data_IF_822676974688
#
_entry.id   IF_822676974688
#
_cell.length_a   1.000
_cell.length_b   1.000
_cell.length_c   1.000
_cell.angle_alpha   90.00
_cell.angle_beta   90.00
_cell.angle_gamma   90.00
#
_symmetry.space_group_name_H-M   'P 1'
#
loop_
_entity.id
_entity.type
_entity.pdbx_description
1 polymer ?
#
# COMPACT_ATOMS: atom_id res chain seq x y z
N UNK A 1 -16.13 15.57 -1.81
CA UNK A 1 -16.85 14.45 -1.55
C UNK A 1 -14.95 14.80 -0.70
N UNK A 2 -15.74 13.73 0.38
CA UNK A 2 -13.99 13.25 1.10
C UNK A 2 -13.37 11.87 0.42
N UNK A 3 -11.73 12.24 0.24
CA UNK A 3 -11.29 11.41 -0.16
C UNK A 3 -12.09 9.86 0.04
N UNK A 4 -10.99 8.64 -0.41
CA UNK A 4 -11.06 7.58 0.49
C UNK A 4 -10.85 7.34 1.41
N UNK A 5 -9.55 7.87 1.71
CA UNK A 5 -8.86 7.95 3.19
C UNK A 5 -7.95 9.02 2.65
N UNK A 6 -7.53 9.40 4.43
CA UNK A 6 -6.69 10.61 4.24
C UNK A 6 -5.15 10.09 5.38
N UNK A 7 -3.95 10.24 5.40
CA UNK A 7 -2.75 9.76 5.84
C UNK A 7 -2.39 8.05 5.78
N UNK A 8 -2.75 6.99 6.83
CA UNK A 8 -1.86 6.00 6.43
C UNK A 8 -2.73 4.78 5.91
N UNK A 9 -2.97 4.07 5.09
CA UNK A 9 -3.00 3.04 3.76
C UNK A 9 -1.67 1.84 4.17
N UNK A 10 -2.24 0.79 4.89
CA UNK A 10 -1.32 -0.51 5.06
C UNK A 10 -1.43 -1.45 3.74
N UNK A 11 -0.21 -1.88 2.96
CA UNK A 11 -0.33 -2.72 1.93
C UNK A 11 0.18 -3.48 2.81
N UNK A 12 -1.19 -4.65 2.69
CA UNK A 12 -0.71 -5.60 4.07
C UNK A 12 -0.03 -6.90 3.11
N UNK A 13 0.87 -7.34 4.48
CA UNK A 13 1.64 -8.82 4.05
C UNK A 13 0.60 -9.49 3.90
N UNK A 14 0.57 -10.90 3.59
CA UNK A 14 0.18 -11.77 3.68
C UNK A 14 1.06 -13.11 4.61
N UNK A 15 0.66 -13.64 5.49
CA UNK A 15 1.76 -14.75 6.35
C UNK A 15 1.36 -16.07 5.76
N UNK A 16 2.57 -16.26 5.89
CA UNK A 16 2.27 -18.07 5.41
C UNK A 16 3.44 -18.88 6.65
N UNK A 17 2.83 -19.98 6.81
CA UNK A 17 3.13 -21.48 7.21
C UNK A 17 3.25 -22.33 6.56
N UNK A 18 4.14 -23.41 6.53
CA UNK A 18 4.36 -24.40 5.73
C UNK A 18 3.50 -24.06 3.91
N UNK A 19 4.00 -23.26 3.71
CA UNK A 19 3.67 -22.89 2.37
C UNK A 19 2.01 -22.29 2.10
N UNK A 20 1.59 -22.38 3.23
CA UNK A 20 0.16 -22.20 3.40
C UNK A 20 -0.33 -20.90 4.42
N UNK A 21 -1.50 -19.57 3.87
CA UNK A 21 -1.90 -18.74 4.05
C UNK A 21 -2.30 -18.66 5.84
N UNK A 22 -1.50 -18.41 6.95
CA UNK A 22 -1.53 -18.52 8.55
C UNK A 22 -2.40 -17.49 8.57
N UNK A 23 -4.04 -18.06 8.48
CA UNK A 23 -5.25 -17.08 8.57
C UNK A 23 -5.31 -16.69 9.77
N UNK A 24 -4.62 -16.92 11.17
CA UNK A 24 -4.53 -16.63 12.41
C UNK A 24 -3.93 -15.82 12.71
N UNK A 25 -2.01 -15.83 12.05
CA UNK A 25 -1.38 -14.37 11.85
C UNK A 25 -2.05 -13.65 11.64
N UNK A 26 -2.54 -13.71 10.30
CA UNK A 26 -2.76 -12.60 9.04
C UNK A 26 -4.55 -11.66 10.34
N UNK A 27 -5.40 -12.33 10.75
CA UNK A 27 -6.03 -12.11 11.80
C UNK A 27 -5.65 -11.08 13.12
N UNK A 28 -4.29 -11.64 13.79
CA UNK A 28 -3.70 -10.88 14.99
C UNK A 28 -3.11 -9.66 14.50
N UNK A 29 -2.31 -9.53 12.99
CA UNK A 29 -1.75 -8.30 12.37
C UNK A 29 -2.98 -7.41 12.03
N UNK A 30 -4.27 -7.62 11.47
CA UNK A 30 -5.01 -7.33 11.08
C UNK A 30 -5.13 -6.61 12.28
N UNK A 31 -5.71 -6.97 13.43
CA UNK A 31 -6.17 -6.47 14.34
C UNK A 31 -4.54 -5.49 15.25
N UNK A 32 -3.57 -6.03 15.12
CA UNK A 32 -2.55 -4.82 15.60
C UNK A 32 -2.91 -3.62 14.94
N UNK A 33 -2.90 -3.88 13.52
CA UNK A 33 -3.38 -2.52 12.49
C UNK A 33 -3.98 -1.56 12.56
N UNK A 34 -5.48 -2.18 13.07
CA UNK A 34 -6.85 -1.40 13.69
C UNK A 34 -6.34 -1.01 14.66
N UNK A 35 -5.84 -1.25 15.81
CA UNK A 35 -5.66 -0.78 17.33
C UNK A 35 -4.80 -0.04 17.22
N UNK A 36 -3.68 0.80 15.82
CA UNK A 36 -2.37 1.53 15.72
C UNK A 36 -3.54 2.52 14.95
N UNK A 37 -4.78 2.75 14.74
CA UNK A 37 -5.76 3.56 13.89
C UNK A 37 -5.01 4.18 12.44
N UNK A 38 -4.79 3.27 12.05
CA UNK A 38 -3.91 3.19 10.43
C UNK A 38 -5.74 3.33 9.97
N UNK A 39 -5.94 4.42 8.55
CA UNK A 39 -6.84 4.71 7.76
C UNK A 39 -7.26 3.87 6.52
N UNK A 40 -6.83 2.91 6.08
CA UNK A 40 -6.68 1.92 5.09
C UNK A 40 -6.39 0.50 5.12
N UNK A 41 -6.67 -0.13 4.71
CA UNK A 41 -6.03 -1.62 4.23
C UNK A 41 -6.25 -2.02 2.78
N UNK A 42 -4.90 -2.07 2.27
CA UNK A 42 -4.44 -2.36 0.75
C UNK A 42 -4.57 -4.06 1.08
N UNK A 43 -5.05 -5.12 0.25
CA UNK A 43 -5.22 -5.96 0.22
C UNK A 43 -5.04 -6.92 -1.10
N UNK A 44 -3.91 -8.26 -1.09
CA UNK A 44 -4.13 -8.51 -2.38
C UNK A 44 -2.88 -7.50 -3.29
N UNK A 45 -2.17 -6.89 -2.56
CA UNK A 45 -1.12 -5.73 -3.56
C UNK A 45 0.21 -6.75 -4.01
N UNK A 46 1.38 -6.27 -3.80
CA UNK A 46 2.69 -6.51 -4.06
C UNK A 46 3.48 -7.19 -2.74
N UNK A 47 2.56 -5.86 -1.79
CA UNK A 47 3.53 -6.68 -0.63
C UNK A 47 3.07 -8.02 -0.04
N UNK A 48 1.30 -8.18 -0.57
CA UNK A 48 1.15 -8.96 0.04
C UNK A 48 1.13 -10.90 -1.14
N UNK A 49 2.27 -10.90 -1.60
CA UNK A 49 2.75 -11.53 -2.99
C UNK A 49 1.59 -12.23 -3.61
N UNK A 50 0.96 -10.92 -3.98
CA UNK A 50 -0.45 -11.59 -4.98
C UNK A 50 0.09 -12.35 -6.00
N UNK A 51 0.88 -12.22 -7.30
CA UNK A 51 0.85 -13.40 -7.82
C UNK A 51 1.15 -14.68 -7.51
N UNK A 52 1.49 -14.95 -6.27
CA UNK A 52 1.57 -16.52 -5.92
C UNK A 52 0.13 -16.70 -4.93
N UNK A 53 -0.37 -15.84 -4.89
CA UNK A 53 -1.92 -16.41 -3.96
C UNK A 53 -2.68 -17.30 -5.42
N UNK A 54 -3.28 -17.86 -5.34
CA UNK A 54 -4.53 -18.76 -6.33
C UNK A 54 -5.61 -17.47 -5.94
N UNK A 55 -6.34 -17.88 -6.89
CA UNK A 55 -7.65 -16.98 -6.75
C UNK A 55 -8.58 -17.41 -5.27
N UNK A 56 -8.70 -18.66 -4.90
CA UNK A 56 -9.19 -18.56 -3.56
C UNK A 56 -8.75 -18.67 -2.56
N UNK A 57 -7.73 -18.42 -2.21
CA UNK A 57 -6.61 -17.88 -1.24
C UNK A 57 -6.72 -16.36 -0.95
N UNK A 58 -6.63 -15.89 -2.73
CA UNK A 58 -7.16 -14.25 -2.77
C UNK A 58 -8.58 -13.49 -1.93
N UNK A 59 -9.65 -14.30 -2.12
CA UNK A 59 -11.03 -14.29 -2.15
C UNK A 59 -11.06 -14.38 -0.03
N UNK A 60 -10.13 -15.40 0.20
CA UNK A 60 -10.58 -15.73 1.27
C UNK A 60 -9.86 -15.10 2.41
N UNK A 61 -8.65 -14.16 2.12
CA UNK A 61 -7.77 -13.37 2.60
C UNK A 61 -8.80 -11.81 2.43
N UNK A 62 -9.16 -11.71 1.46
CA UNK A 62 -10.00 -10.44 1.14
C UNK A 62 -11.22 -10.67 2.22
N UNK A 63 -12.03 -11.80 2.14
CA UNK A 63 -13.13 -11.91 3.07
C UNK A 63 -12.98 -11.76 4.59
N UNK A 64 -11.80 -12.45 5.22
CA UNK A 64 -11.02 -12.62 6.17
C UNK A 64 -10.74 -10.92 6.43
N UNK A 65 -10.00 -10.14 6.01
CA UNK A 65 -9.87 -8.69 6.37
C UNK A 65 -11.06 -7.85 6.41
N UNK A 66 -12.05 -8.04 5.35
CA UNK A 66 -13.43 -7.35 5.28
C UNK A 66 -13.91 -7.39 6.64
N UNK A 67 -14.50 -8.88 6.72
CA UNK A 67 -15.24 -9.28 8.42
C UNK A 67 -14.28 -8.65 9.29
N UNK A 68 -13.30 -8.46 9.73
CA UNK A 68 -12.38 -8.24 10.64
C UNK A 68 -12.45 -6.55 11.24
N UNK A 69 -12.14 -5.97 10.08
CA UNK A 69 -12.04 -4.73 9.67
C UNK A 69 -13.72 -4.11 9.73
N UNK A 70 -14.62 -5.24 9.55
CA UNK A 70 -16.51 -4.45 10.05
C UNK A 70 -16.52 -2.71 9.67
N UNK A 71 -16.32 -2.62 8.64
CA UNK A 71 -16.07 -1.33 8.15
C UNK A 71 -15.86 0.06 9.05
N UNK A 72 -14.20 -0.30 9.87
CA UNK A 72 -13.99 0.80 10.79
C UNK A 72 -12.93 1.60 10.15
N UNK A 73 -12.42 1.13 8.51
CA UNK A 73 -11.90 1.58 7.72
C UNK A 73 -11.57 0.94 6.37
N UNK A 74 -11.62 1.70 4.98
CA UNK A 74 -11.78 1.10 3.71
C UNK A 74 -10.91 -0.15 3.34
N UNK A 75 -11.55 -1.15 3.28
CA UNK A 75 -10.27 -2.23 2.29
C UNK A 75 -10.67 -1.80 1.21
N UNK A 76 -9.02 -1.84 0.86
CA UNK A 76 -9.00 -1.57 -1.15
C UNK A 76 -8.04 -3.34 -1.48
N UNK A 77 -8.80 -4.14 -1.96
CA UNK A 77 -8.72 -5.03 -2.93
C UNK A 77 -7.50 -5.02 -4.68
N UNK A 78 -6.05 -5.06 -4.64
CA UNK A 78 -5.20 -5.26 -5.82
C UNK A 78 -6.42 -6.69 -6.29
N UNK A 79 -6.43 -6.05 -7.46
CA UNK A 79 -6.96 -7.08 -8.59
C UNK A 79 -6.99 -6.12 -9.64
N UNK A 80 -5.75 -5.62 -10.01
CA UNK A 80 -5.17 -4.95 -11.45
C UNK A 80 -4.42 -6.16 -12.01
N UNK A 81 -4.30 -6.54 -13.18
CA UNK A 81 -4.02 -7.79 -14.05
C UNK A 81 -3.37 -6.94 -15.35
N UNK A 82 -2.34 -7.62 -15.74
CA UNK A 82 -2.52 -6.84 -17.60
C UNK A 82 -3.04 -7.76 -18.48
N UNK A 83 -4.44 -8.08 -18.04
CA UNK A 83 -5.31 -8.86 -18.42
C UNK A 83 -6.79 -7.70 -18.09
N UNK A 84 -7.17 -7.27 -18.82
CA UNK A 84 -8.84 -6.26 -19.01
C UNK A 84 -9.46 -7.12 -18.48
N UNK A 85 -10.17 -8.49 -18.54
CA UNK A 85 -10.73 -9.17 -18.56
C UNK A 85 -10.89 -9.46 -17.43
N UNK A 86 -9.43 -10.36 -16.70
CA UNK A 86 -9.38 -10.98 -15.56
C UNK A 86 -9.62 -9.91 -14.37
N UNK A 87 -8.69 -8.34 -15.20
CA UNK A 87 -8.75 -7.52 -13.66
C UNK A 87 -10.40 -6.94 -13.75
N UNK A 88 -11.44 -7.13 -14.58
CA UNK A 88 -12.82 -6.96 -14.21
C UNK A 88 -13.67 -8.34 -13.29
N UNK A 89 -13.29 -9.33 -13.60
CA UNK A 89 -13.73 -10.61 -13.23
C UNK A 89 -13.19 -10.29 -11.57
N UNK A 90 -12.07 -10.43 -11.06
CA UNK A 90 -11.28 -9.95 -9.98
C UNK A 90 -11.85 -9.05 -9.26
N UNK A 91 -12.29 -8.08 -9.83
CA UNK A 91 -12.89 -6.91 -9.08
C UNK A 91 -14.11 -7.14 -8.78
N UNK A 92 -14.59 -7.20 -9.86
CA UNK A 92 -16.32 -8.04 -9.53
C UNK A 92 -16.41 -8.73 -8.38
N UNK A 93 -15.68 -9.69 -7.97
CA UNK A 93 -15.51 -10.81 -7.35
C UNK A 93 -15.10 -9.82 -5.80
N UNK A 94 -13.66 -9.56 -6.18
CA UNK A 94 -13.82 -8.44 -4.65
C UNK A 94 -14.68 -7.74 -4.26
N UNK A 95 -15.27 -6.80 -4.82
CA UNK A 95 -16.97 -6.20 -4.90
C UNK A 95 -18.09 -7.00 -3.94
N UNK A 96 -18.16 -8.60 -4.70
CA UNK A 96 -19.41 -9.29 -3.87
C UNK A 96 -18.93 -10.03 -2.55
N UNK A 97 -17.46 -9.55 -2.20
CA UNK A 97 -16.88 -9.62 -0.94
C UNK A 97 -17.15 -9.09 -0.12
N UNK A 98 -17.08 -7.48 -0.35
CA UNK A 98 -17.05 -6.58 0.19
C UNK A 98 -15.82 -5.41 0.35
N UNK A 99 -15.04 -5.73 -0.71
CA UNK A 99 -14.42 -4.34 -0.63
C UNK A 99 -14.94 -3.48 -0.90
N UNK A 100 -14.25 -2.04 -0.22
CA UNK A 100 -14.88 -0.93 -0.58
C UNK A 100 -14.27 -0.42 -2.05
N UNK A 101 -13.21 -0.33 -2.09
CA UNK A 101 -12.67 -0.05 -3.71
C UNK A 101 -11.66 -0.80 -4.29
N UNK A 102 -11.37 -0.83 -5.49
CA UNK A 102 -9.89 -1.61 -6.21
C UNK A 102 -8.89 -0.84 -6.29
N UNK A 103 -7.64 -1.27 -6.08
CA UNK A 103 -6.23 -0.83 -6.74
C UNK A 103 -6.14 -1.77 -7.93
N UNK A 104 -5.63 -1.01 -8.87
CA UNK A 104 -5.30 -1.28 -10.63
C UNK A 104 -4.15 -0.73 -10.65
N UNK A 105 -3.01 -1.82 -10.99
CA UNK A 105 -1.48 -1.79 -11.15
C UNK A 105 -1.70 -1.46 -13.03
N UNK A 106 -0.52 -0.72 -13.35
CA UNK A 106 -0.78 -0.63 -14.97
C UNK A 106 -0.35 -2.40 -15.32
N UNK A 107 -0.81 -2.59 -16.47
CA UNK A 107 -0.37 -3.47 -17.36
C UNK A 107 1.06 -3.75 -17.54
N UNK A 108 1.34 -5.07 -16.79
CA UNK A 108 2.90 -5.22 -16.82
C UNK A 108 3.13 -6.34 -17.92
N UNK A 109 4.50 -6.74 -18.32
CA UNK A 109 5.08 -7.82 -19.42
C UNK A 109 4.44 -7.33 -21.10
N UNK A 110 3.03 -7.74 -20.49
CA UNK A 110 2.50 -7.14 -22.31
C UNK A 110 2.69 -5.63 -23.01
N UNK A 111 2.42 -4.78 -21.51
CA UNK A 111 2.57 -3.20 -21.97
C UNK A 111 1.52 -2.43 -23.12
N UNK A 112 1.41 -1.30 -22.67
CA UNK A 112 0.74 -0.87 -23.94
C UNK A 112 1.02 0.88 -23.98
N UNK A 113 0.07 1.48 -24.86
CA UNK A 113 0.39 2.95 -24.72
C UNK A 113 -0.83 3.54 -24.16
N UNK A 114 -0.41 4.84 -23.97
CA UNK A 114 -1.43 5.84 -23.24
C UNK A 114 -2.84 5.34 -23.29
N UNK A 115 -3.31 5.53 -24.99
CA UNK A 115 -4.60 5.41 -25.25
C UNK A 115 -5.10 3.95 -24.64
N UNK A 116 -4.50 2.41 -24.73
CA UNK A 116 -4.60 1.57 -24.21
C UNK A 116 -4.98 1.72 -22.75
N UNK A 117 -4.05 2.66 -21.76
CA UNK A 117 -4.17 2.93 -20.58
C UNK A 117 -5.26 3.09 -20.51
N UNK A 118 -6.11 4.64 -20.52
CA UNK A 118 -7.16 4.91 -20.73
C UNK A 118 -8.22 3.61 -21.22
N UNK A 119 -8.48 3.30 -22.38
CA UNK A 119 -9.28 2.02 -22.42
C UNK A 119 -9.19 1.16 -21.75
N UNK A 120 -7.98 0.52 -20.79
CA UNK A 120 -8.21 -0.19 -19.89
C UNK A 120 -8.50 0.01 -18.55
N UNK A 121 -8.58 0.80 -18.32
CA UNK A 121 -8.79 2.06 -16.62
C UNK A 121 -10.83 1.75 -16.75
N UNK A 122 -10.71 2.48 -17.77
CA UNK A 122 -12.19 3.05 -17.69
C UNK A 122 -13.15 1.93 -18.30
N UNK A 123 -12.53 0.82 -18.87
CA UNK A 123 -13.17 -0.33 -19.27
C UNK A 123 -13.92 -1.23 -18.19
N UNK A 124 -12.44 -1.01 -16.95
CA UNK A 124 -12.92 -2.22 -15.57
C UNK A 124 -13.48 -1.27 -15.15
N UNK A 125 -13.61 0.10 -14.76
CA UNK A 125 -13.81 1.24 -13.87
C UNK A 125 -15.53 1.45 -14.22
N UNK A 126 -15.97 1.20 -14.94
CA UNK A 126 -17.14 1.28 -15.80
C UNK A 126 -18.23 0.01 -15.41
N UNK A 127 -17.47 -1.18 -15.42
CA UNK A 127 -18.06 -2.45 -15.59
C UNK A 127 -18.25 -2.75 -14.32
N UNK A 128 -17.32 -2.41 -13.30
CA UNK A 128 -17.10 -2.82 -11.56
C UNK A 128 -17.69 -2.10 -11.06
N UNK A 129 -18.07 -0.64 -11.53
CA UNK A 129 -18.78 0.39 -10.45
C UNK A 129 -18.28 0.30 -8.90
N UNK A 130 -16.81 0.62 -8.77
CA UNK A 130 -16.43 0.55 -7.29
C UNK A 130 -15.51 1.69 -7.62
N UNK A 131 -15.01 2.43 -6.26
CA UNK A 131 -13.69 3.46 -6.23
C UNK A 131 -12.68 2.79 -6.91
N UNK A 132 -11.71 3.11 -7.82
CA UNK A 132 -10.14 2.64 -8.16
C UNK A 132 -9.43 3.50 -8.10
N UNK A 133 -8.77 3.18 -7.07
CA UNK A 133 -7.00 3.89 -7.58
C UNK A 133 -6.25 3.06 -8.09
N UNK A 134 -5.85 4.05 -8.93
CA UNK A 134 -4.66 3.47 -10.59
C UNK A 134 -3.42 3.42 -9.20
N UNK A 135 -2.47 2.09 -9.44
CA UNK A 135 -1.08 1.94 -9.26
C UNK A 135 -0.26 2.47 -10.10
N UNK A 136 0.35 3.91 -9.99
CA UNK A 136 1.57 4.02 -11.15
C UNK A 136 3.13 3.56 -10.31
N UNK A 137 3.52 2.05 -10.96
CA UNK A 137 4.67 1.89 -10.75
C UNK A 137 5.63 1.16 -11.51
N UNK A 138 6.27 2.04 -12.29
CA UNK A 138 7.58 2.21 -13.10
C UNK A 138 8.15 0.85 -13.22
N UNK A 139 9.10 1.02 -11.69
CA UNK A 139 10.23 0.11 -11.49
C UNK A 139 9.66 -1.36 -11.64
N UNK A 140 7.99 -1.28 -11.24
CA UNK A 140 7.79 -2.92 -11.70
C UNK A 140 7.31 -3.03 -12.81
N UNK A 141 6.38 -2.46 -13.60
CA UNK A 141 5.85 -2.27 -14.44
C UNK A 141 6.63 -2.29 -16.57
N UNK A 142 7.40 -1.47 -16.39
CA UNK A 142 7.94 -0.71 -17.35
C UNK A 142 7.17 0.30 -17.85
N UNK A 143 6.29 0.60 -17.25
CA UNK A 143 4.88 1.28 -17.78
C UNK A 143 4.44 2.87 -16.62
N UNK A 144 4.56 3.91 -16.93
CA UNK A 144 4.25 5.13 -16.63
C UNK A 144 2.72 5.35 -17.03
N UNK A 145 1.71 6.17 -15.74
CA UNK A 145 0.87 6.89 -16.36
C UNK A 145 1.36 8.26 -16.43
N UNK A 146 1.29 8.64 -17.59
CA UNK A 146 1.36 10.24 -18.45
C UNK A 146 0.57 11.01 -17.78
N UNK A 147 0.88 12.28 -16.69
CA UNK A 147 0.05 13.23 -16.27
C UNK A 147 -1.14 13.70 -17.07
N UNK A 148 -0.87 13.61 -18.58
CA UNK A 148 -2.44 14.00 -19.31
C UNK A 148 -3.27 12.57 -19.44
N UNK A 149 -3.00 11.30 -18.80
CA UNK A 149 -3.64 10.09 -19.04
C UNK A 149 -4.45 10.14 -17.77
N UNK A 150 -3.65 10.61 -16.64
CA UNK A 150 -4.16 10.75 -15.13
C UNK A 150 -5.17 12.05 -15.34
N UNK A 151 -5.33 13.16 -16.25
CA UNK A 151 -6.13 13.77 -16.01
C UNK A 151 -7.10 13.16 -16.80
N UNK A 152 -7.29 12.80 -17.39
CA UNK A 152 -8.62 11.97 -18.23
C UNK A 152 -9.38 11.14 -17.63
N UNK A 153 -8.52 10.28 -17.00
CA UNK A 153 -8.78 9.03 -16.03
C UNK A 153 -9.36 9.98 -15.00
N UNK A 154 -9.30 11.62 -14.15
CA UNK A 154 -9.66 11.88 -13.25
C UNK A 154 -11.08 11.85 -13.52
N UNK A 155 -11.35 12.17 -14.44
CA UNK A 155 -12.98 12.60 -15.18
C UNK A 155 -13.87 11.55 -15.04
N UNK A 156 -13.03 10.24 -14.94
CA UNK A 156 -14.32 9.23 -14.59
C UNK A 156 -14.57 8.96 -13.22
N UNK A 157 -15.95 8.93 -12.93
CA UNK A 157 -16.54 8.92 -11.63
C UNK A 157 -16.25 7.88 -10.73
N UNK A 158 -15.49 6.97 -11.47
CA UNK A 158 -14.74 5.54 -10.33
C UNK A 158 -13.79 6.12 -10.04
N UNK A 159 -12.70 6.44 -11.10
CA UNK A 159 -11.34 6.87 -10.84
C UNK A 159 -11.09 7.81 -9.83
N UNK A 160 -10.69 7.24 -8.04
CA UNK A 160 -11.15 8.59 -7.37
C UNK A 160 -9.68 8.72 -6.80
N UNK A 161 -8.41 8.06 -7.32
CA UNK A 161 -6.78 8.33 -6.77
C UNK A 161 -6.32 7.47 -7.59
N UNK A 162 -5.14 8.19 -7.90
CA UNK A 162 -3.49 7.35 -7.93
C UNK A 162 -2.36 7.05 -6.66
N UNK A 163 -1.83 6.27 -6.58
CA UNK A 163 -0.79 5.91 -6.28
C UNK A 163 0.41 5.76 -7.09
N UNK A 164 1.01 6.86 -6.82
CA UNK A 164 2.20 7.23 -7.19
C UNK A 164 3.45 6.68 -6.42
N UNK A 165 4.00 5.76 -7.20
CA UNK A 165 5.40 5.03 -7.11
C UNK A 165 6.46 5.27 -8.01
N UNK A 166 6.59 6.15 -8.54
CA UNK A 166 7.47 6.76 -9.60
C UNK A 166 8.70 7.26 -9.03
N UNK A 167 8.64 8.24 -7.62
CA UNK A 167 9.22 8.62 -6.65
C UNK A 167 10.13 9.76 -8.08
N UNK A 168 9.04 10.53 -8.36
CA UNK A 168 9.71 11.87 -9.16
C UNK A 168 8.60 12.53 -9.20
N UNK A 169 8.94 13.78 -8.33
CA UNK A 169 8.14 14.89 -8.14
C UNK A 169 8.14 15.67 -8.58
N UNK A 170 8.89 16.35 -10.18
CA UNK A 170 8.26 16.88 -11.28
C UNK A 170 6.67 16.41 -11.56
N UNK A 171 6.96 15.20 -11.96
CA UNK A 171 5.51 14.06 -12.17
C UNK A 171 4.57 14.43 -11.09
N UNK A 172 4.42 14.24 -10.11
CA UNK A 172 4.17 14.60 -8.68
C UNK A 172 3.18 15.93 -9.35
N UNK A 173 4.23 16.86 -9.26
CA UNK A 173 3.49 18.63 -9.29
C UNK A 173 2.94 18.75 -10.49
N UNK A 174 3.20 18.10 -11.84
CA UNK A 174 2.66 17.96 -12.73
C UNK A 174 0.87 17.07 -12.79
N UNK A 175 0.76 15.89 -11.96
CA UNK A 175 -0.56 15.46 -12.31
C UNK A 175 -1.08 16.74 -11.26
N UNK A 176 -0.63 16.88 -10.38
CA UNK A 176 -1.20 17.67 -9.22
C UNK A 176 -1.85 18.85 -9.96
N UNK A 177 -1.45 19.47 -11.14
CA UNK A 177 -1.94 21.03 -11.75
C UNK A 177 -3.18 20.45 -12.38
N UNK A 178 -3.29 19.37 -12.90
CA UNK A 178 -4.09 18.42 -13.79
C UNK A 178 -5.62 18.23 -13.44
N UNK A 179 -5.56 17.92 -11.85
CA UNK A 179 -6.44 17.25 -11.47
C UNK A 179 -7.29 18.00 -10.45
N UNK A 180 -8.90 17.87 -10.26
CA UNK A 180 -9.52 18.26 -8.73
C UNK A 180 -8.50 17.46 -7.76
N UNK A 181 -8.07 18.38 -7.19
CA UNK A 181 -8.09 17.92 -5.50
C UNK A 181 -8.62 17.95 -4.45
N UNK A 182 -9.66 18.27 -5.26
CA UNK A 182 -10.77 17.87 -3.73
C UNK A 182 -11.32 16.49 -4.29
N UNK A 183 -11.47 15.68 -5.24
CA UNK A 183 -12.14 14.95 -5.89
C UNK A 183 -11.35 13.25 -5.96
N UNK A 184 -10.08 14.39 -6.00
CA UNK A 184 -9.00 12.94 -6.54
C UNK A 184 -7.88 12.76 -5.75
N UNK A 185 -7.43 12.03 -5.14
CA UNK A 185 -6.38 11.95 -4.18
C UNK A 185 -5.25 11.08 -4.63
N UNK A 186 -3.95 11.76 -4.14
CA UNK A 186 -2.73 11.24 -4.31
C UNK A 186 -2.20 10.11 -3.07
N UNK A 187 -1.79 10.03 -3.47
CA UNK A 187 -1.03 8.63 -2.49
C UNK A 187 0.34 8.21 -3.08
N UNK A 188 1.57 8.46 -2.14
CA UNK A 188 2.97 7.90 -2.14
C UNK A 188 2.32 6.43 -2.25
N UNK A 189 3.20 5.64 -2.86
CA UNK A 189 3.43 4.42 -2.77
C UNK A 189 4.82 3.89 -2.42
N UNK A 190 5.71 4.89 -2.41
CA UNK A 190 7.22 5.18 -1.40
C UNK A 190 7.61 5.61 -0.30
N UNK A 191 7.63 4.81 0.78
CA UNK A 191 8.05 4.93 2.32
C UNK A 191 9.00 6.28 2.20
N UNK A 192 9.99 5.87 1.01
CA UNK A 192 11.17 6.70 1.52
C UNK A 192 11.26 7.98 1.54
N UNK A 193 9.82 8.52 0.62
CA UNK A 193 9.86 9.76 -0.02
C UNK A 193 8.46 10.70 0.66
N UNK A 194 7.40 9.68 1.77
CA UNK A 194 6.50 10.44 2.08
C UNK A 194 6.71 11.51 2.51
N UNK A 195 8.07 12.00 3.37
CA UNK A 195 8.00 13.40 4.03
C UNK A 195 7.85 14.32 2.97
N UNK A 196 9.00 14.72 1.90
CA UNK A 196 8.44 15.48 0.69
C UNK A 196 7.01 15.41 0.14
N UNK A 197 6.32 14.21 0.29
CA UNK A 197 5.07 13.76 -0.53
C UNK A 197 4.23 14.76 0.10
N UNK A 198 3.91 14.82 1.41
CA UNK A 198 3.26 15.35 2.31
C UNK A 198 3.31 16.89 2.43
N UNK A 199 4.37 17.18 2.16
CA UNK A 199 5.00 18.54 2.39
C UNK A 199 4.39 19.72 0.56
N UNK A 200 4.35 18.70 -0.42
CA UNK A 200 3.81 18.89 -2.13
C UNK A 200 2.32 18.68 -1.84
N UNK A 201 1.48 18.07 -0.70
CA UNK A 201 0.48 18.30 -0.43
C UNK A 201 -0.43 16.81 -0.70
N UNK A 202 0.27 16.19 -0.53
CA UNK A 202 -0.42 14.49 -0.90
C UNK A 202 -1.73 14.53 0.16
N UNK A 203 -2.50 13.53 -0.30
CA UNK A 203 -3.37 13.24 0.65
C UNK A 203 -2.94 11.92 1.75
N UNK A 204 -1.99 11.45 1.60
CA UNK A 204 -1.35 10.20 2.39
C UNK A 204 -0.22 8.92 1.79
N UNK A 205 -0.07 8.04 2.35
CA UNK A 205 0.61 7.17 1.72
C UNK A 205 0.30 5.28 1.83
N UNK A 206 0.43 4.84 1.11
CA UNK A 206 0.25 3.44 0.83
C UNK A 206 1.10 2.51 1.28
N UNK A 207 1.63 2.49 2.50
CA UNK A 207 2.68 1.98 3.32
C UNK A 207 2.93 0.48 3.20
N UNK A 208 4.77 0.18 3.26
CA UNK A 208 4.77 -1.20 3.21
C UNK A 208 5.27 -1.17 4.70
N UNK A 209 6.27 -0.42 5.12
CA UNK A 209 6.78 -0.32 6.74
C UNK A 209 5.65 -0.47 7.52
N UNK A 210 4.39 0.85 7.48
CA UNK A 210 3.38 0.72 8.33
C UNK A 210 2.95 -0.72 8.38
N UNK A 211 3.36 -1.84 7.75
CA UNK A 211 3.35 -3.20 8.50
C UNK A 211 3.39 -3.61 10.10
N UNK A 212 4.62 -2.88 10.56
CA UNK A 212 5.59 -3.40 11.82
C UNK A 212 5.72 -1.92 12.35
N UNK A 213 5.39 -0.76 11.85
CA UNK A 213 5.35 0.55 12.66
C UNK A 213 4.68 2.03 12.25
N UNK A 214 3.23 1.33 12.12
CA UNK A 214 2.03 2.04 11.82
C UNK A 214 2.14 3.30 12.41
N UNK A 215 2.25 3.65 13.52
CA UNK A 215 2.08 4.85 14.74
C UNK A 215 3.05 5.91 14.34
N UNK A 216 4.36 5.52 13.85
CA UNK A 216 5.46 6.97 13.21
C UNK A 216 4.87 7.03 12.28
N UNK A 217 4.57 6.47 11.42
CA UNK A 217 3.77 6.87 10.12
C UNK A 217 2.79 7.73 9.95
N UNK A 218 1.98 7.13 11.35
CA UNK A 218 0.47 7.95 11.32
C UNK A 218 0.96 9.85 12.05
N UNK A 219 2.11 9.45 12.89
CA UNK A 219 2.55 10.58 13.73
C UNK A 219 2.86 11.77 12.19
N UNK A 220 3.91 10.80 10.98
CA UNK A 220 4.19 11.89 10.38
C UNK A 220 3.06 12.49 9.36
N UNK A 221 1.75 11.75 9.21
CA UNK A 221 0.87 11.96 8.70
C UNK A 221 0.18 13.15 9.88
N UNK A 222 -0.13 13.28 11.16
CA UNK A 222 -0.54 14.15 11.69
C UNK A 222 0.12 15.13 12.07
N UNK A 223 1.36 15.43 11.91
CA UNK A 223 2.34 16.23 11.85
C UNK A 223 2.71 16.66 10.66
N UNK A 224 2.25 16.47 9.39
CA UNK A 224 2.72 17.34 8.27
C UNK A 224 3.13 18.56 7.79
N UNK A 225 2.73 19.20 8.49
CA UNK A 225 2.26 20.53 8.68
C UNK A 225 3.95 21.68 9.51
N UNK A 226 4.03 20.42 10.33
CA UNK A 226 5.70 21.14 11.07
C UNK A 226 6.75 20.30 10.09
N UNK A 227 7.24 20.59 8.54
CA UNK A 227 8.39 20.08 8.12
C UNK A 227 9.53 20.44 9.14
N UNK A 228 10.08 20.78 9.85
CA UNK A 228 11.09 20.55 10.76
C UNK A 228 11.00 18.88 11.47
N UNK A 229 9.94 19.06 12.12
CA UNK A 229 9.43 18.27 13.25
C UNK A 229 9.79 16.55 12.54
N UNK A 230 8.61 16.68 11.10
CA UNK A 230 8.55 15.29 10.23
C UNK A 230 9.91 14.98 10.33
N UNK A 231 10.67 16.13 9.66
CA UNK A 231 11.90 15.53 8.67
C UNK A 231 13.06 14.64 9.59
N UNK A 232 13.12 15.27 11.31
CA UNK A 232 13.56 15.16 12.44
C UNK A 232 13.44 13.30 12.89
N UNK A 233 12.06 13.77 12.99
CA UNK A 233 11.41 12.12 13.39
C UNK A 233 11.48 11.09 12.43
N UNK A 234 11.70 11.58 11.22
CA UNK A 234 11.77 10.75 10.11
C UNK A 234 13.45 9.43 9.86
N UNK A 235 14.11 10.36 10.43
CA UNK A 235 15.76 10.18 10.50
C UNK A 235 16.25 8.23 10.88
N UNK A 236 15.72 8.13 11.57
CA UNK A 236 16.02 6.75 12.34
C UNK A 236 15.10 5.93 11.47
N UNK A 237 13.85 6.43 10.61
CA UNK A 237 13.24 5.79 10.25
C UNK A 237 14.26 5.47 8.94
N UNK A 238 14.70 6.31 7.94
CA UNK A 238 15.57 6.12 6.57
C UNK A 238 16.46 4.68 6.85
N UNK A 239 16.94 5.12 8.32
CA UNK A 239 18.06 3.59 8.64
C UNK A 239 17.24 2.46 8.34
N UNK A 240 16.02 2.06 8.52
CA UNK A 240 15.17 0.75 8.65
C UNK A 240 15.37 0.85 7.15
N UNK A 241 14.48 2.09 6.60
CA UNK A 241 14.24 1.89 4.90
C UNK A 241 15.56 1.51 3.96
N UNK A 242 16.65 1.45 4.40
CA UNK A 242 17.72 1.23 4.00
C UNK A 242 18.37 -0.21 3.88
N UNK A 243 17.73 -1.01 5.29
CA UNK A 243 17.70 -2.35 5.39
C UNK A 243 16.78 -3.23 4.51
N UNK A 244 15.43 -2.34 4.84
CA UNK A 244 14.46 -3.12 3.84
C UNK A 244 14.59 -2.90 2.58
N UNK A 245 15.92 -2.21 1.70
CA UNK A 245 16.24 -1.84 0.47
C UNK A 245 17.38 -3.16 0.07
N UNK A 246 17.65 -4.11 1.23
CA UNK A 246 18.64 -5.15 0.95
C UNK A 246 18.19 -6.14 -0.30
N UNK A 247 16.46 -6.51 -0.21
CA UNK A 247 15.95 -6.90 -1.44
C UNK A 247 14.73 -6.74 -1.53
N UNK A 248 13.92 -6.82 -2.76
CA UNK A 248 12.67 -6.95 -3.07
C UNK A 248 11.59 -7.12 -2.04
N UNK A 249 10.63 -6.12 -2.04
CA UNK A 249 9.65 -6.04 -1.55
C UNK A 249 8.78 -6.98 -2.04
N UNK A 250 7.91 -8.05 -0.90
CA UNK A 250 8.19 -8.09 0.50
C UNK A 250 9.03 -8.58 1.15
N UNK A 251 9.97 -9.32 0.40
CA UNK A 251 11.40 -10.10 1.14
C UNK A 251 11.47 -9.93 3.05
N UNK A 252 12.31 -8.50 2.69
CA UNK A 252 12.55 -8.22 4.06
C UNK A 252 11.66 -7.60 4.66
N UNK A 253 10.34 -6.94 4.75
CA UNK A 253 9.41 -6.81 5.58
C UNK A 253 9.31 -7.68 6.37
N UNK A 254 9.26 -8.79 5.34
CA UNK A 254 8.53 -10.03 6.16
C UNK A 254 9.20 -10.55 7.23
N UNK A 255 10.75 -10.35 7.05
CA UNK A 255 11.34 -10.48 8.32
C UNK A 255 10.81 -9.29 9.89
N UNK A 256 10.23 -9.02 9.62
CA UNK A 256 9.75 -7.70 10.82
C UNK A 256 8.76 -8.34 10.87
N UNK A 257 7.86 -8.81 10.08
CA UNK A 257 6.30 -9.34 10.75
C UNK A 257 6.49 -10.61 11.36
N UNK A 258 7.58 -11.69 10.91
CA UNK A 258 7.16 -12.62 11.81
C UNK A 258 8.05 -12.42 12.89
N UNK A 259 9.42 -11.28 13.34
CA UNK A 259 9.99 -11.30 14.50
C UNK A 259 8.58 -10.61 15.05
N UNK A 260 7.94 -9.40 15.16
CA UNK A 260 6.87 -9.39 15.61
C UNK A 260 5.37 -10.57 15.90
N UNK A 261 5.60 -11.43 15.76
CA UNK A 261 4.65 -12.75 15.56
C UNK A 261 3.86 -13.05 14.80
N UNK A 262 3.74 -12.07 13.61
CA UNK A 262 2.63 -12.44 12.98
C UNK A 262 3.29 -13.36 11.29
N UNK A 263 3.32 -14.63 11.91
CA UNK A 263 3.29 -15.65 11.04
C UNK A 263 4.95 -15.99 10.92
N UNK A 264 5.00 -16.90 9.91
CA UNK A 264 6.65 -17.18 10.27
C UNK A 264 7.12 -16.41 9.05
N UNK A 265 9.05 -16.36 8.73
CA UNK A 265 8.81 -15.85 8.00
C UNK A 265 9.51 -16.82 6.61
N UNK A 266 8.12 -16.44 5.34
CA UNK A 266 8.12 -17.43 4.79
C UNK A 266 7.66 -16.88 3.74
N UNK A 267 8.59 -16.87 2.20
CA UNK A 267 7.76 -16.31 1.08
C UNK A 267 7.96 -17.40 -0.18
N UNK A 268 7.22 -17.30 -1.56
CA UNK A 268 7.04 -18.24 -1.83
C UNK A 268 7.44 -18.05 -3.32
N UNK A 269 7.91 -19.06 -3.78
CA UNK A 269 8.69 -18.87 -5.00
C UNK A 269 8.13 -18.26 -6.20
N UNK A 270 8.65 -17.61 -7.19
CA UNK A 270 10.18 -17.12 -7.29
C UNK A 270 10.97 -16.02 -6.22
N UNK A 271 10.16 -15.57 -5.13
CA UNK A 271 10.93 -15.00 -3.95
C UNK A 271 11.50 -16.04 -3.23
N UNK A 272 12.59 -16.10 -2.41
CA UNK A 272 13.52 -16.71 -1.38
C UNK A 272 13.61 -15.89 -0.59
N UNK A 273 14.12 -16.21 0.89
CA UNK A 273 14.03 -15.83 2.10
C UNK A 273 15.67 -15.20 2.20
N UNK A 274 16.16 -13.95 2.71
CA UNK A 274 17.11 -13.36 3.08
C UNK A 274 17.90 -14.21 3.92
N UNK A 275 19.29 -13.85 3.58
CA UNK A 275 20.25 -15.16 4.55
C UNK A 275 20.41 -14.81 5.77
N UNK A 276 20.51 -15.38 6.91
CA UNK A 276 20.55 -15.17 8.19
C UNK A 276 21.19 -13.99 8.44
N UNK A 277 22.39 -13.10 7.84
CA UNK A 277 23.21 -12.62 8.51
C UNK A 277 22.03 -11.23 8.02
N UNK A 278 21.57 -11.38 6.62
CA UNK A 278 20.75 -9.91 6.15
C UNK A 278 19.41 -10.01 7.20
N UNK A 279 18.59 -11.33 7.80
CA UNK A 279 17.74 -10.92 8.51
C UNK A 279 17.88 -10.19 9.61
N UNK A 280 19.63 -10.63 10.49
CA UNK A 280 20.01 -9.72 11.51
C UNK A 280 20.24 -8.30 11.28
N UNK A 281 20.30 -7.92 10.13
CA UNK A 281 20.25 -6.99 9.97
C UNK A 281 19.63 -5.74 9.84
N UNK A 282 18.12 -6.49 9.25
CA UNK A 282 17.02 -5.77 9.38
C UNK A 282 16.40 -5.92 10.84
N UNK A 283 16.34 -6.39 11.21
CA UNK A 283 16.22 -6.70 12.85
C UNK A 283 16.79 -5.57 13.75
N UNK A 284 18.01 -5.81 13.52
CA UNK A 284 19.06 -4.52 14.70
C UNK A 284 18.53 -3.00 13.78
N UNK A 285 18.18 -2.97 12.41
CA UNK A 285 17.98 -1.23 11.99
C UNK A 285 16.37 -1.49 12.59
N UNK A 286 15.46 -2.28 13.10
CA UNK A 286 13.77 -1.98 13.65
C UNK A 286 14.52 -1.31 14.87
N UNK A 287 14.84 -2.36 15.72
CA UNK A 287 15.28 -2.19 17.23
C UNK A 287 15.09 -0.78 17.83
N UNK A 288 16.07 0.13 17.15
CA UNK A 288 15.73 1.69 17.58
C UNK A 288 14.03 2.44 17.38
N UNK A 289 13.90 2.07 16.03
CA UNK A 289 12.41 2.47 15.73
C UNK A 289 11.45 1.91 16.65
N UNK A 290 11.16 0.61 17.19
CA UNK A 290 10.76 0.21 17.90
C UNK A 290 10.05 0.80 19.49
N UNK A 291 11.94 1.03 19.98
CA UNK A 291 11.72 1.80 21.26
C UNK A 291 11.17 2.95 21.10
N UNK A 292 10.70 3.80 19.93
CA UNK A 292 10.37 4.65 20.24
C UNK A 292 8.66 5.53 20.57
N UNK A 293 8.25 3.96 20.43
CA UNK A 293 6.67 3.66 21.06
C UNK A 293 7.04 3.55 22.49
N UNK A 294 8.04 3.31 23.00
CA UNK A 294 7.85 2.93 24.91
C UNK A 294 8.39 4.20 25.69
N UNK A 295 8.76 5.35 24.86
CA UNK A 295 9.62 6.55 25.32
C UNK A 295 8.30 7.96 24.88
N UNK A 296 7.29 8.04 24.40
CA UNK A 296 6.35 9.29 23.89
C UNK A 296 5.61 9.40 25.13
N UNK A 297 5.54 10.37 25.82
CA UNK A 297 5.11 10.68 26.91
C UNK A 297 3.01 10.48 26.12
N UNK A 298 2.78 9.46 26.89
CA UNK A 298 1.20 9.77 26.72
C UNK A 298 0.75 10.38 27.74
N UNK A 299 0.29 11.87 26.92
CA UNK A 299 -0.75 13.11 27.16
C UNK A 299 -1.81 12.54 27.62
N UNK A 300 -2.01 11.70 28.43
CA UNK A 300 -3.19 11.64 29.25
C UNK A 300 -2.98 12.18 30.43
N UNK A 301 -3.00 13.55 30.73
CA UNK A 301 -3.42 14.11 32.51
C UNK A 301 -4.59 15.84 31.34
N UNK A 302 -5.27 15.19 32.17
CA UNK A 302 -6.83 16.26 32.42
C UNK A 302 -8.01 16.60 31.59
#
# INVERSE_FOLDING_TARGET
>A
MTHMFEGVGVALATPFTNNEVDFDALERHVQFLLDNNIQAIIVNGTTAESPTLTDEEKEKVLATVVKLVNHNVPVIAGTGTNNTYKSIQASIRAKEIGADAVMLITPYYNKTNQRGLIQHFETIANEVKLPVILYNVPSRTNMTIEPETVEILSHNPYIVALKDATNDFEYFDEVKQRINANEFALYSGNDDNVVKFYQRGGNGVISVIANVIPQEFQYLYDNRQNETDITNYFKPIEKLLEALSLDVNPIPIKVLTAYLGYGHYEVRLPLVPLEEAQCKQVERAFEPVSYTHLTLPTNREV
#
